data_IF_490116973213
#
_entry.id   IF_490116973213
#
_cell.length_a   1.000
_cell.length_b   1.000
_cell.length_c   1.000
_cell.angle_alpha   90.00
_cell.angle_beta   90.00
_cell.angle_gamma   90.00
#
_symmetry.space_group_name_H-M   'P 1'
#
loop_
_entity.id
_entity.type
_entity.pdbx_description
1 polymer ?
#
# COMPACT_ATOMS: atom_id res chain seq x y z
N UNK A 1 13.45 -16.89 18.14
CA UNK A 1 12.68 -16.84 17.81
C UNK A 1 13.39 -16.29 16.54
N UNK A 2 14.30 -16.25 15.26
CA UNK A 2 14.49 -16.03 14.20
C UNK A 2 13.14 -15.07 13.58
N UNK A 3 12.98 -13.95 13.59
CA UNK A 3 12.25 -13.60 13.01
C UNK A 3 13.00 -13.46 11.33
N UNK A 4 12.08 -13.59 10.52
CA UNK A 4 12.80 -13.72 8.99
C UNK A 4 12.34 -12.01 8.50
N UNK A 5 12.97 -11.85 8.82
CA UNK A 5 12.47 -10.29 7.84
C UNK A 5 12.22 -10.49 6.68
N UNK A 6 11.33 -10.22 5.87
CA UNK A 6 10.78 -9.78 4.67
C UNK A 6 12.07 -9.26 3.88
N UNK A 7 11.89 -9.59 2.35
CA UNK A 7 12.63 -8.52 1.07
C UNK A 7 11.57 -7.59 0.82
N UNK A 8 12.52 -6.90 0.45
CA UNK A 8 11.19 -5.67 -0.16
C UNK A 8 10.19 -6.38 -0.86
N UNK A 9 10.99 -7.33 -2.17
CA UNK A 9 10.02 -8.10 -2.99
C UNK A 9 9.18 -8.76 -2.69
N UNK A 10 9.47 -9.63 -1.67
CA UNK A 10 8.32 -10.35 -1.10
C UNK A 10 7.32 -9.41 -0.45
N UNK A 11 8.01 -8.53 0.91
CA UNK A 11 6.42 -7.45 1.08
C UNK A 11 5.76 -6.51 0.02
N UNK A 12 6.20 -6.35 -1.19
CA UNK A 12 5.63 -5.65 -2.07
C UNK A 12 4.44 -6.81 -2.81
N UNK A 13 5.00 -8.16 -3.09
CA UNK A 13 4.13 -8.90 -3.62
C UNK A 13 3.22 -9.46 -2.66
N UNK A 14 3.20 -9.16 -1.66
CA UNK A 14 2.02 -9.22 -0.31
C UNK A 14 1.30 -8.25 -0.46
N UNK A 15 1.76 -7.21 -0.38
CA UNK A 15 0.87 -5.92 -0.45
C UNK A 15 0.34 -5.81 -1.80
N UNK A 16 0.86 -6.07 -2.75
CA UNK A 16 -0.01 -6.46 -4.02
C UNK A 16 -1.24 -7.51 -4.02
N UNK A 17 -0.89 -8.37 -3.35
CA UNK A 17 -2.18 -9.85 -3.28
C UNK A 17 -2.95 -8.93 -2.24
N UNK A 18 -1.94 -8.27 -1.19
CA UNK A 18 -3.55 -8.01 -0.27
C UNK A 18 -4.68 -7.05 -1.06
N UNK A 19 -4.12 -5.81 -1.70
CA UNK A 19 -4.88 -4.86 -2.01
C UNK A 19 -5.95 -5.50 -3.35
N UNK A 20 -5.48 -6.54 -3.93
CA UNK A 20 -6.23 -6.87 -5.04
C UNK A 20 -7.28 -7.84 -4.41
N UNK A 21 -7.17 -8.65 -3.31
CA UNK A 21 -7.99 -9.63 -2.22
C UNK A 21 -8.96 -8.48 -1.53
N UNK A 22 -8.97 -7.45 -1.79
CA UNK A 22 -9.83 -6.40 -0.92
C UNK A 22 -9.40 -6.23 0.70
N UNK A 23 -8.21 -6.52 0.98
CA UNK A 23 -7.79 -6.43 2.13
C UNK A 23 -6.29 -5.07 2.37
N UNK A 24 -6.59 -4.19 1.83
CA UNK A 24 -5.82 -2.57 1.54
C UNK A 24 -5.42 -2.07 2.63
N UNK A 25 -6.43 -2.19 3.56
CA UNK A 25 -5.97 -1.29 5.18
C UNK A 25 -5.19 -2.25 6.30
N UNK A 26 -5.77 -3.72 5.74
CA UNK A 26 -4.62 -4.98 6.35
C UNK A 26 -3.24 -4.87 6.05
N UNK A 27 -3.11 -4.53 4.95
CA UNK A 27 -1.33 -4.15 4.16
C UNK A 27 -1.08 -3.00 4.24
N UNK A 28 -1.74 -1.55 4.60
CA UNK A 28 -1.77 -0.48 5.07
C UNK A 28 -0.78 -0.59 6.42
N UNK A 29 -1.96 -1.32 7.26
CA UNK A 29 -1.24 -1.58 8.67
C UNK A 29 0.09 -2.04 8.79
N UNK A 30 -0.29 -3.02 7.92
CA UNK A 30 1.17 -4.29 8.36
C UNK A 30 2.00 -3.18 7.97
N UNK A 31 2.85 -2.56 6.36
CA UNK A 31 3.58 -2.35 5.74
C UNK A 31 3.82 -0.87 5.77
N UNK A 32 3.15 -0.10 6.49
CA UNK A 32 3.52 1.42 6.34
C UNK A 32 3.84 1.90 7.56
N UNK A 33 4.95 2.55 7.75
CA UNK A 33 6.01 3.10 9.11
C UNK A 33 5.06 3.94 9.62
N UNK A 34 5.54 4.30 10.61
CA UNK A 34 4.51 5.26 11.57
C UNK A 34 4.77 6.47 11.12
N UNK A 35 5.83 6.95 10.57
CA UNK A 35 6.38 8.45 9.95
C UNK A 35 6.39 8.09 8.50
N UNK A 36 5.40 7.55 7.58
CA UNK A 36 4.70 7.49 6.38
C UNK A 36 4.52 8.58 5.63
N UNK A 37 5.07 9.09 4.59
CA UNK A 37 4.48 10.33 3.46
C UNK A 37 4.03 10.03 2.75
N UNK A 38 2.72 10.10 2.25
CA UNK A 38 1.82 9.42 0.83
C UNK A 38 1.78 11.07 0.14
N UNK A 39 1.95 11.03 -1.30
CA UNK A 39 1.79 11.83 -1.97
C UNK A 39 0.48 11.53 -3.32
N UNK A 40 -0.63 12.65 -3.27
CA UNK A 40 -1.03 12.05 -4.69
C UNK A 40 -0.80 13.54 -5.88
N UNK A 41 -0.72 13.28 -6.81
CA UNK A 41 0.12 13.70 -7.84
C UNK A 41 0.67 15.16 -7.16
N UNK A 42 0.70 16.43 -7.62
CA UNK A 42 1.28 17.27 -7.14
C UNK A 42 1.08 17.78 -5.82
N UNK A 43 0.16 17.24 -5.30
CA UNK A 43 -0.32 17.83 -3.81
C UNK A 43 0.61 17.90 -2.58
N UNK A 44 0.32 18.47 -1.74
CA UNK A 44 0.75 18.23 -0.38
C UNK A 44 1.18 16.78 0.25
N UNK A 45 2.02 16.60 0.57
CA UNK A 45 2.33 14.74 1.03
C UNK A 45 1.08 15.22 2.42
N UNK A 46 0.66 14.02 2.69
CA UNK A 46 0.13 13.11 3.81
C UNK A 46 1.15 12.71 4.99
N UNK A 47 1.37 13.07 6.14
CA UNK A 47 3.23 12.39 6.68
C UNK A 47 2.10 12.32 7.73
N UNK A 48 2.83 10.60 8.61
CA UNK A 48 2.14 10.05 9.22
C UNK A 48 1.14 8.97 9.14
N UNK A 49 1.30 7.70 10.21
CA UNK A 49 0.68 6.57 9.97
C UNK A 49 -1.06 6.82 9.84
N UNK A 50 -1.22 7.54 11.30
CA UNK A 50 -2.57 7.66 11.48
C UNK A 50 -3.43 8.90 10.65
N UNK A 51 -2.48 9.71 10.23
CA UNK A 51 -2.96 10.61 9.05
C UNK A 51 -3.36 10.08 8.06
N UNK A 52 -2.45 9.49 7.40
CA UNK A 52 -2.65 8.56 5.83
C UNK A 52 -3.92 7.24 6.19
N UNK A 53 -3.69 6.82 7.46
CA UNK A 53 -5.16 5.78 7.82
C UNK A 53 -6.59 6.27 7.67
N UNK A 54 -6.62 7.36 8.29
CA UNK A 54 -7.80 7.98 8.51
C UNK A 54 -8.12 8.75 6.54
N UNK A 55 -7.34 8.74 6.12
CA UNK A 55 -7.76 9.19 4.78
C UNK A 55 -7.79 8.35 3.60
N UNK A 56 -7.00 6.61 3.70
CA UNK A 56 -7.42 5.71 3.46
C UNK A 56 -8.89 5.25 3.83
N UNK A 57 -8.93 5.45 5.27
CA UNK A 57 -10.52 4.58 5.56
C UNK A 57 -11.85 5.49 4.64
N UNK A 58 -11.49 6.51 4.58
CA UNK A 58 -12.33 8.18 4.13
C UNK A 58 -12.46 6.97 2.73
N UNK A 59 -11.29 6.83 1.52
CA UNK A 59 -11.33 6.53 0.01
C UNK A 59 -12.33 5.49 0.21
N UNK A 60 -12.03 4.37 0.90
CA UNK A 60 -12.62 2.77 0.79
C UNK A 60 -13.76 3.34 1.39
N UNK A 61 -14.28 3.48 2.71
CA UNK A 61 -15.21 3.86 2.76
C UNK A 61 -16.62 4.75 1.70
N UNK A 62 -16.00 5.48 0.84
CA UNK A 62 -16.62 6.36 0.15
C UNK A 62 -17.18 5.07 -1.69
N UNK A 63 -16.45 3.93 -1.31
CA UNK A 63 -16.30 2.75 -2.93
C UNK A 63 -17.56 2.16 -2.74
N UNK A 64 -18.82 2.14 -3.40
CA UNK A 64 -19.60 1.27 -3.33
C UNK A 64 -19.93 0.07 -3.49
N UNK A 65 -18.45 -0.20 -4.46
CA UNK A 65 -18.17 -1.59 -4.12
C UNK A 65 -16.75 -1.90 -5.06
N UNK A 66 -15.59 -2.34 -5.15
CA UNK A 66 -14.24 -2.76 -5.84
C UNK A 66 -14.69 -3.46 -6.88
N UNK A 67 -14.68 -3.00 -8.40
CA UNK A 67 -15.08 -4.11 -9.29
C UNK A 67 -13.77 -4.69 -10.10
N UNK A 68 -12.38 -5.11 -9.15
CA UNK A 68 -11.51 -5.37 -9.47
C UNK A 68 -10.33 -4.73 -9.79
N UNK A 69 -9.05 -4.99 -10.35
CA UNK A 69 -8.49 -4.13 -11.01
C UNK A 69 -7.04 -5.22 -10.95
N UNK A 70 -5.82 -4.80 -11.77
CA UNK A 70 -4.73 -5.59 -11.51
C UNK A 70 -3.54 -4.96 -11.41
N UNK A 71 -2.32 -5.51 -11.29
CA UNK A 71 -1.10 -4.80 -11.03
C UNK A 71 -0.36 -5.17 -12.23
N UNK A 72 0.00 -5.70 -13.24
CA UNK A 72 0.68 -6.33 -14.49
C UNK A 72 1.84 -5.84 -14.70
N UNK A 73 2.90 -4.83 -14.10
CA UNK A 73 3.43 -4.59 -13.68
C UNK A 73 3.90 -3.94 -12.28
N UNK A 74 5.14 -4.80 -11.91
CA UNK A 74 5.69 -4.77 -10.61
C UNK A 74 7.08 -4.79 -10.52
N UNK A 75 7.57 -3.88 -10.67
CA UNK A 75 9.19 -3.20 -10.41
C UNK A 75 9.93 -3.36 -8.89
N UNK A 76 11.01 -3.73 -8.35
CA UNK A 76 11.75 -3.47 -7.16
C UNK A 76 12.99 -3.46 -7.60
N UNK A 77 13.59 -2.47 -6.98
CA UNK A 77 15.31 -2.57 -7.07
C UNK A 77 15.76 -2.04 -6.18
N UNK A 78 16.28 -2.64 -5.19
CA UNK A 78 16.66 -2.41 -3.81
C UNK A 78 15.41 -2.49 -2.81
N UNK A 79 15.49 -1.34 -2.38
CA UNK A 79 14.03 -0.62 -0.93
C UNK A 79 13.04 0.02 -1.65
N UNK A 80 13.39 -0.11 -3.05
CA UNK A 80 12.09 1.17 -4.31
C UNK A 80 11.38 -0.02 -4.54
N UNK A 81 9.99 0.44 -5.08
CA UNK A 81 8.81 -0.27 -5.88
C UNK A 81 7.87 0.59 -6.29
N UNK A 82 7.59 -0.19 -7.65
CA UNK A 82 7.27 0.63 -8.60
C UNK A 82 5.49 -0.29 -8.83
N UNK A 83 4.46 0.26 -9.23
CA UNK A 83 3.14 -0.69 -9.24
C UNK A 83 2.71 0.23 -10.18
N UNK A 84 2.01 -0.60 -11.57
CA UNK A 84 1.15 -0.11 -12.18
C UNK A 84 0.08 -1.09 -12.01
N UNK A 85 -0.77 0.34 -11.62
CA UNK A 85 -2.29 -0.12 -11.48
C UNK A 85 -3.40 -0.20 -12.62
N UNK A 86 -3.94 -0.90 -13.02
CA UNK A 86 -5.37 -0.73 -14.23
C UNK A 86 -6.44 -1.18 -13.59
#
# INVERSE_FOLDING_TARGET
MTTTTLTTREAVAELVNGVLSGKAMEMFDRFYAEQVSMQENNNEPTVGKAANRAREEKFFGSLEAFHGGSAPVVLVDGDRAMINWV
#
